data_IF_704030375050
#
_entry.id   IF_704030375050
#
_cell.length_a   1.000
_cell.length_b   1.000
_cell.length_c   1.000
_cell.angle_alpha   90.00
_cell.angle_beta   90.00
_cell.angle_gamma   90.00
#
_symmetry.space_group_name_H-M   'P 1'
#
loop_
_entity.id
_entity.type
_entity.pdbx_description
1 polymer ?
#
# COMPACT_ATOMS: atom_id res chain seq x y z
N UNK A 1 -21.08 31.10 4.15
CA UNK A 1 -20.75 31.65 2.81
C UNK A 1 -22.08 31.67 1.91
N UNK A 2 -22.32 33.16 1.45
CA UNK A 2 -23.67 33.39 0.33
C UNK A 2 -23.09 32.38 -0.90
N UNK A 3 -24.23 31.96 -1.49
CA UNK A 3 -23.95 31.12 -2.71
C UNK A 3 -23.80 32.12 -3.99
N UNK A 4 -23.99 33.31 -3.70
CA UNK A 4 -23.57 34.39 -5.08
C UNK A 4 -22.09 35.01 -4.81
N UNK A 5 -21.39 33.66 -3.97
CA UNK A 5 -20.09 34.31 -3.96
C UNK A 5 -19.42 33.96 -5.60
N UNK A 6 -18.76 35.11 -6.35
CA UNK A 6 -17.78 35.93 -6.14
C UNK A 6 -18.57 37.77 -5.87
N UNK A 7 -19.60 37.58 -6.09
CA UNK A 7 -20.56 38.64 -6.68
C UNK A 7 -21.08 39.69 -5.12
N UNK A 8 -21.28 38.77 -4.41
CA UNK A 8 -21.82 39.12 -2.79
C UNK A 8 -20.78 38.06 -1.65
N UNK A 9 -19.72 39.26 -0.87
CA UNK A 9 -18.56 39.06 -0.16
C UNK A 9 -19.40 38.65 1.00
N UNK A 10 -21.07 38.89 1.09
CA UNK A 10 -21.53 38.15 2.74
C UNK A 10 -21.29 36.49 2.82
N UNK A 11 -20.55 36.87 4.25
CA UNK A 11 -20.05 35.95 5.00
C UNK A 11 -20.27 35.66 6.27
N UNK A 12 -20.95 34.78 7.40
CA UNK A 12 -20.85 34.32 8.46
C UNK A 12 -20.20 33.44 9.56
N UNK A 13 -20.46 33.47 10.64
CA UNK A 13 -19.55 32.36 11.26
C UNK A 13 -20.42 32.21 12.51
N UNK A 14 -20.65 31.14 12.49
CA UNK A 14 -21.66 30.24 13.20
C UNK A 14 -20.20 29.76 14.33
N UNK A 15 -20.39 30.48 15.63
CA UNK A 15 -19.87 29.76 16.45
C UNK A 15 -20.21 28.47 17.28
N UNK A 16 -20.15 27.25 17.52
CA UNK A 16 -20.41 26.34 17.83
C UNK A 16 -19.54 25.08 18.55
N UNK A 17 -19.89 23.97 18.58
CA UNK A 17 -19.11 22.57 19.22
C UNK A 17 -19.30 21.90 18.15
N UNK A 18 -18.91 21.87 17.17
CA UNK A 18 -19.06 20.83 15.87
C UNK A 18 -18.27 19.64 15.96
N UNK A 19 -18.90 18.45 15.83
CA UNK A 19 -18.31 16.89 15.60
C UNK A 19 -17.49 16.78 14.55
N UNK A 20 -15.99 16.94 14.04
CA UNK A 20 -15.79 16.93 12.66
C UNK A 20 -16.00 15.01 12.05
N UNK A 21 -16.29 15.12 11.17
CA UNK A 21 -16.13 13.37 11.00
C UNK A 21 -14.75 12.38 10.97
N UNK A 22 -15.03 11.51 11.88
CA UNK A 22 -13.59 11.12 12.25
C UNK A 22 -12.99 11.09 13.70
N UNK A 23 -13.35 11.86 14.61
CA UNK A 23 -13.12 11.77 16.00
C UNK A 23 -13.53 11.21 16.70
N UNK A 24 -14.15 9.94 16.44
CA UNK A 24 -14.64 9.16 17.28
C UNK A 24 -14.15 7.38 16.55
N UNK A 25 -12.51 7.62 16.56
CA UNK A 25 -12.06 6.74 16.07
C UNK A 25 -11.16 6.35 17.27
N UNK A 26 -10.62 4.73 17.37
CA UNK A 26 -9.72 4.04 18.63
C UNK A 26 -8.63 5.32 18.50
N UNK A 27 -8.26 5.90 19.73
CA UNK A 27 -7.03 6.55 19.94
C UNK A 27 -5.76 5.66 20.48
N UNK A 28 -4.45 6.37 19.64
CA UNK A 28 -3.41 5.31 19.68
C UNK A 28 -2.25 6.32 20.22
N UNK A 29 -1.32 5.60 20.96
CA UNK A 29 -0.46 6.73 21.56
C UNK A 29 1.04 6.60 20.60
N UNK A 30 1.26 7.92 20.34
CA UNK A 30 2.01 8.12 19.22
C UNK A 30 3.97 7.84 19.70
N UNK A 31 4.99 6.96 18.85
CA UNK A 31 5.71 6.46 18.93
C UNK A 31 7.08 7.41 19.11
N UNK A 32 6.76 8.61 18.89
CA UNK A 32 7.39 9.53 19.01
C UNK A 32 7.66 10.55 19.94
N UNK A 33 6.52 10.93 20.22
CA UNK A 33 6.22 11.99 21.58
C UNK A 33 5.33 11.52 22.92
N UNK A 34 5.04 10.27 22.32
CA UNK A 34 3.55 9.69 23.78
C UNK A 34 2.53 10.79 23.39
N UNK A 35 1.90 11.36 22.51
CA UNK A 35 1.29 12.14 22.98
C UNK A 35 -0.05 11.53 21.95
N UNK A 36 -0.99 11.66 21.73
CA UNK A 36 -2.31 10.94 21.56
C UNK A 36 -2.43 11.00 19.99
N UNK A 37 -2.81 9.85 18.94
CA UNK A 37 -2.75 9.81 17.96
C UNK A 37 -3.98 9.62 17.61
N UNK A 38 -5.19 10.65 17.03
CA UNK A 38 -6.87 10.73 16.60
C UNK A 38 -6.43 9.74 15.08
N UNK A 39 -7.73 9.59 14.94
CA UNK A 39 -8.13 9.50 13.32
C UNK A 39 -8.39 10.30 13.08
N UNK A 40 -7.49 10.77 11.74
CA UNK A 40 -8.32 11.46 10.77
C UNK A 40 -8.63 11.30 9.04
N UNK A 41 -9.30 11.39 8.74
CA UNK A 41 -9.39 11.42 6.95
C UNK A 41 -8.92 11.93 5.92
N UNK A 42 -7.85 12.12 5.10
CA UNK A 42 -7.29 12.67 3.95
C UNK A 42 -7.69 12.22 2.88
N UNK A 43 -6.96 12.89 1.64
CA UNK A 43 -6.62 12.03 0.66
C UNK A 43 -6.82 10.95 0.31
N UNK A 44 -5.95 10.26 0.71
CA UNK A 44 -5.10 8.96 0.87
C UNK A 44 -6.05 7.53 1.73
N UNK A 45 -7.11 8.28 1.61
CA UNK A 45 -7.78 7.08 3.11
C UNK A 45 -7.50 7.97 4.63
N UNK A 46 -8.14 6.95 5.44
CA UNK A 46 -8.24 7.36 6.96
C UNK A 46 -6.52 7.20 7.67
N UNK A 47 -6.46 7.78 8.23
CA UNK A 47 -4.74 7.83 9.30
C UNK A 47 -4.67 8.21 10.70
N UNK A 48 -3.83 7.41 11.21
CA UNK A 48 -3.87 8.16 12.90
C UNK A 48 -2.64 9.32 12.33
N UNK A 49 -3.18 10.96 12.50
CA UNK A 49 -2.37 11.96 13.02
C UNK A 49 -2.23 12.48 14.80
N UNK A 50 -1.10 12.72 14.95
CA UNK A 50 -0.64 13.14 16.00
C UNK A 50 -1.44 14.28 16.20
N UNK A 51 -1.17 14.73 17.39
CA UNK A 51 -1.90 15.99 18.33
C UNK A 51 -1.19 17.25 19.06
N UNK A 52 0.35 16.33 19.26
CA UNK A 52 1.30 17.42 19.16
C UNK A 52 1.56 18.49 18.09
N UNK A 53 1.50 19.28 18.90
CA UNK A 53 1.74 21.00 18.07
C UNK A 53 2.99 20.70 17.23
N UNK A 54 4.29 19.86 17.92
CA UNK A 54 5.25 19.69 17.24
C UNK A 54 5.91 18.51 16.51
N UNK A 55 4.75 17.82 16.36
CA UNK A 55 5.15 16.08 16.34
C UNK A 55 3.82 16.01 14.66
N UNK A 56 4.75 15.98 13.48
CA UNK A 56 3.85 15.28 12.36
C UNK A 56 4.19 14.24 11.96
N UNK A 57 3.91 13.15 13.17
CA UNK A 57 3.98 12.01 12.55
C UNK A 57 2.73 11.30 12.34
N UNK A 58 2.49 10.43 11.38
CA UNK A 58 1.19 9.58 11.26
C UNK A 58 1.56 8.37 10.74
N UNK A 59 0.32 7.60 11.13
CA UNK A 59 0.46 6.31 11.15
C UNK A 59 -0.74 5.69 10.26
N UNK A 60 -0.58 4.91 9.80
CA UNK A 60 -1.84 3.94 8.47
C UNK A 60 -2.50 3.15 9.25
N UNK A 61 -3.57 3.42 9.19
CA UNK A 61 -4.89 2.69 9.38
C UNK A 61 -4.91 1.24 8.51
N UNK A 62 -4.31 0.15 8.80
CA UNK A 62 -4.96 -0.81 8.30
C UNK A 62 -6.52 -1.52 7.70
N UNK A 63 -6.26 -2.27 6.82
CA UNK A 63 -7.97 -2.64 6.63
C UNK A 63 -8.54 -3.63 7.73
N UNK A 64 -7.74 -4.21 8.71
CA UNK A 64 -8.20 -5.20 9.90
C UNK A 64 -8.89 -4.20 10.89
N UNK A 65 -8.32 -2.70 10.82
CA UNK A 65 -8.73 -1.59 11.93
C UNK A 65 -7.87 -1.21 13.16
N UNK A 66 -6.48 -2.15 12.65
CA UNK A 66 -5.35 -1.82 13.38
C UNK A 66 -4.30 -0.86 13.06
N UNK A 67 -3.56 0.37 13.75
CA UNK A 67 -2.75 0.73 13.19
C UNK A 67 -1.43 0.09 12.78
N UNK A 68 -1.19 0.52 11.52
CA UNK A 68 0.43 -0.05 11.31
C UNK A 68 1.66 0.11 11.87
N UNK A 69 2.38 -1.07 12.36
CA UNK A 69 3.58 -0.70 12.83
C UNK A 69 4.26 0.22 13.18
N UNK A 70 5.02 0.90 13.93
CA UNK A 70 5.71 1.94 13.74
C UNK A 70 6.77 1.83 12.79
N UNK A 71 6.73 2.88 11.70
CA UNK A 71 7.65 2.99 10.73
C UNK A 71 8.98 3.40 11.22
N UNK A 72 9.98 2.99 10.52
CA UNK A 72 11.56 3.45 10.45
C UNK A 72 11.31 5.03 9.58
N UNK A 73 12.10 5.41 10.56
CA UNK A 73 12.59 7.11 9.18
C UNK A 73 13.30 6.41 8.10
N UNK A 74 13.19 7.33 6.80
CA UNK A 74 13.53 6.92 5.98
C UNK A 74 15.47 7.06 6.11
N UNK A 75 15.70 5.83 5.04
CA UNK A 75 17.22 5.99 4.87
C UNK A 75 17.79 5.80 3.59
N UNK A 76 18.71 7.34 3.43
CA UNK A 76 19.17 7.42 2.19
C UNK A 76 20.29 7.17 1.45
N UNK A 77 20.01 6.36 0.21
CA UNK A 77 21.24 5.53 -0.10
C UNK A 77 21.52 6.67 -1.89
N UNK A 78 22.30 7.37 -1.38
CA UNK A 78 23.16 8.71 -2.42
C UNK A 78 24.08 7.59 -3.64
N UNK A 79 24.25 6.86 -3.57
CA UNK A 79 25.12 5.50 -4.16
C UNK A 79 24.19 5.00 -5.52
N UNK A 80 22.78 4.99 -5.18
CA UNK A 80 21.93 4.22 -5.98
C UNK A 80 21.08 5.42 -6.57
N UNK A 81 21.47 5.25 -8.13
CA UNK A 81 20.51 6.15 -8.91
C UNK A 81 19.28 5.92 -9.23
N UNK A 82 18.07 6.97 -9.63
CA UNK A 82 17.04 5.63 -10.09
C UNK A 82 17.18 6.22 -11.73
N UNK A 83 16.28 4.94 -12.54
CA UNK A 83 16.43 4.72 -13.72
C UNK A 83 15.59 5.73 -14.43
N UNK A 84 14.70 6.75 -14.30
CA UNK A 84 14.03 7.71 -14.98
C UNK A 84 14.46 8.63 -14.85
N UNK A 85 15.12 8.95 -13.83
CA UNK A 85 15.36 10.77 -13.19
C UNK A 85 17.05 10.91 -12.94
N UNK A 86 17.52 11.90 -12.57
CA UNK A 86 18.39 11.97 -12.37
C UNK A 86 18.03 12.67 -10.51
N UNK A 87 17.88 11.44 -9.83
CA UNK A 87 17.43 11.68 -8.30
C UNK A 87 18.06 9.86 -7.64
N UNK A 88 17.98 10.07 -6.13
CA UNK A 88 18.62 9.07 -5.35
C UNK A 88 17.75 7.88 -5.01
N UNK A 89 17.84 6.86 -4.73
CA UNK A 89 16.98 6.12 -3.88
C UNK A 89 17.01 6.37 -2.38
N UNK A 90 15.53 6.47 -1.77
CA UNK A 90 15.77 6.07 -0.25
C UNK A 90 15.09 4.96 0.19
N UNK A 91 15.54 4.15 1.01
CA UNK A 91 14.89 3.14 1.56
C UNK A 91 14.00 3.76 2.41
N UNK A 92 12.50 3.10 2.14
CA UNK A 92 10.99 3.40 3.28
C UNK A 92 10.81 2.01 3.66
N UNK A 93 10.10 1.96 4.85
CA UNK A 93 9.62 0.89 5.41
C UNK A 93 7.80 1.10 4.71
N UNK A 94 7.15 0.05 4.30
CA UNK A 94 5.64 0.52 4.22
C UNK A 94 5.07 -1.24 4.61
N UNK A 95 4.09 -0.60 4.46
CA UNK A 95 2.86 -2.30 4.66
C UNK A 95 3.36 -3.20 3.72
N UNK A 96 4.22 -3.17 2.62
CA UNK A 96 4.27 -4.11 2.04
C UNK A 96 5.97 -4.38 1.95
N UNK A 97 6.69 -4.72 2.89
CA UNK A 97 7.75 -4.44 3.29
C UNK A 97 8.72 -3.11 2.96
N UNK A 98 10.11 -3.26 3.04
CA UNK A 98 10.98 -2.54 2.73
C UNK A 98 11.38 -2.45 1.22
N UNK A 99 11.35 -1.14 0.53
CA UNK A 99 11.14 -0.88 -0.96
C UNK A 99 11.92 0.70 -0.50
N UNK A 100 12.76 0.61 -2.12
CA UNK A 100 13.19 1.85 -2.68
C UNK A 100 12.29 2.86 -3.34
N UNK A 101 12.55 3.69 -2.89
CA UNK A 101 11.93 4.90 -3.53
C UNK A 101 12.44 6.35 -3.88
N UNK A 102 12.38 7.01 -4.89
CA UNK A 102 12.79 8.15 -5.32
C UNK A 102 12.75 9.02 -4.16
N UNK A 103 14.04 9.85 -4.05
CA UNK A 103 13.88 11.36 -2.75
C UNK A 103 12.44 12.02 -3.27
N UNK A 104 12.08 12.46 -4.52
CA UNK A 104 11.48 13.82 -4.46
C UNK A 104 10.05 13.18 -4.58
N UNK A 105 9.42 12.17 -4.15
CA UNK A 105 8.15 11.38 -3.92
C UNK A 105 7.16 12.85 -3.20
N UNK A 106 6.20 13.36 -3.79
CA UNK A 106 5.64 12.51 -5.16
C UNK A 106 5.24 12.94 -6.29
N UNK A 107 6.25 13.60 -6.58
CA UNK A 107 6.67 14.35 -8.05
C UNK A 107 7.18 13.08 -8.58
N UNK A 108 8.35 11.99 -8.48
CA UNK A 108 8.89 11.15 -9.05
C UNK A 108 8.30 9.63 -8.42
N UNK A 109 7.17 9.22 -9.26
CA UNK A 109 6.89 7.85 -8.50
C UNK A 109 7.55 6.36 -9.06
N UNK A 110 8.82 6.95 -8.60
CA UNK A 110 9.72 5.37 -9.03
C UNK A 110 9.89 4.47 -8.13
N UNK A 111 9.86 3.36 -7.59
CA UNK A 111 9.68 2.30 -6.27
C UNK A 111 10.58 1.19 -7.08
N UNK A 112 11.15 0.38 -6.27
CA UNK A 112 11.35 -1.12 -6.80
C UNK A 112 11.93 -1.43 -5.48
N UNK A 113 12.29 -2.84 -5.61
CA UNK A 113 12.54 -3.65 -4.46
C UNK A 113 14.27 -3.20 -4.59
N UNK A 114 14.95 -3.15 -2.71
CA UNK A 114 16.51 -3.07 -2.77
C UNK A 114 16.51 -5.22 -3.15
N UNK A 115 18.28 -4.96 -3.47
CA UNK A 115 18.85 -6.05 -3.58
C UNK A 115 19.58 -6.01 -2.42
N UNK A 116 19.74 -7.53 -1.85
CA UNK A 116 20.34 -7.45 -0.50
C UNK A 116 21.67 -6.85 -0.40
N UNK A 117 22.88 -6.85 -1.82
CA UNK A 117 23.89 -6.59 -1.55
C UNK A 117 24.25 -4.77 -1.42
N UNK A 118 23.08 -4.21 -1.66
CA UNK A 118 22.38 -2.70 -1.63
C UNK A 118 22.19 -2.58 -0.09
N UNK A 119 22.08 -3.58 0.90
CA UNK A 119 21.52 -3.02 2.26
C UNK A 119 22.24 -3.20 2.91
N UNK A 120 23.62 -4.04 2.65
CA UNK A 120 24.51 -4.42 3.62
C UNK A 120 25.27 -3.27 3.74
N UNK A 121 25.59 -2.64 3.19
CA UNK A 121 26.49 -0.86 3.31
C UNK A 121 25.93 -0.18 4.55
N UNK A 122 24.62 0.00 4.45
CA UNK A 122 23.59 0.49 5.54
C UNK A 122 22.84 -0.37 6.55
N UNK A 123 23.44 -1.31 7.14
CA UNK A 123 22.64 -2.16 8.11
C UNK A 123 22.93 -1.71 9.48
N UNK A 124 23.61 -0.48 9.45
CA UNK A 124 24.05 0.27 11.13
C UNK A 124 22.65 1.03 11.27
N UNK A 125 22.03 1.78 9.91
CA UNK A 125 20.82 2.79 9.79
C UNK A 125 18.89 1.95 9.84
N UNK A 126 19.53 0.74 9.57
CA UNK A 126 18.40 0.16 9.41
C UNK A 126 18.14 -0.45 10.76
N UNK A 127 16.89 -0.68 11.10
CA UNK A 127 15.76 -0.89 12.46
C UNK A 127 16.49 -2.58 12.66
N UNK A 128 16.77 -2.95 13.57
CA UNK A 128 17.34 -4.06 14.52
C UNK A 128 16.29 -5.03 13.98
N UNK A 129 14.83 -5.08 13.79
CA UNK A 129 13.63 -5.53 13.41
C UNK A 129 14.41 -6.71 11.98
N UNK A 130 15.02 -5.65 10.87
CA UNK A 130 15.34 -6.52 9.66
C UNK A 130 16.78 -7.11 9.58
N UNK A 131 17.31 -6.96 10.90
CA UNK A 131 18.45 -7.84 10.51
C UNK A 131 18.87 -9.28 10.24
N UNK A 132 17.58 -9.98 10.45
CA UNK A 132 17.53 -11.22 9.60
C UNK A 132 17.57 -11.34 8.07
N UNK A 133 17.83 -10.05 7.28
CA UNK A 133 17.67 -10.21 5.58
C UNK A 133 19.36 -9.55 5.88
N UNK A 134 20.16 -9.40 6.62
CA UNK A 134 21.11 -9.17 6.55
C UNK A 134 22.39 -10.62 6.93
N UNK A 135 21.60 -11.20 7.29
CA UNK A 135 22.58 -12.79 7.48
C UNK A 135 22.11 -14.02 6.02
N UNK A 136 21.27 -13.22 5.27
CA UNK A 136 20.60 -13.67 3.73
C UNK A 136 21.47 -13.99 3.09
N UNK A 137 21.35 -15.29 2.36
CA UNK A 137 22.11 -15.40 1.09
C UNK A 137 21.90 -14.54 -0.24
N UNK A 138 23.25 -13.31 -0.06
CA UNK A 138 23.24 -12.40 -1.39
C UNK A 138 23.27 -12.94 -3.34
N UNK A 139 23.46 -13.82 -2.96
CA UNK A 139 23.18 -14.68 -4.03
C UNK A 139 22.72 -16.21 -4.01
N UNK A 140 22.34 -16.06 -5.33
CA UNK A 140 21.86 -17.62 -6.01
C UNK A 140 23.00 -18.59 -6.25
N UNK A 141 22.99 -19.85 -6.46
CA UNK A 141 23.67 -20.60 -6.97
C UNK A 141 24.48 -20.59 -8.39
N UNK A 142 23.38 -19.92 -8.64
CA UNK A 142 23.56 -19.21 -10.63
C UNK A 142 24.16 -17.76 -10.57
N UNK A 143 25.21 -17.11 -9.08
CA UNK A 143 25.17 -15.80 -8.65
C UNK A 143 24.79 -14.74 -9.04
N UNK A 144 23.53 -14.96 -9.45
CA UNK A 144 22.68 -13.73 -9.40
C UNK A 144 22.29 -13.35 -8.24
N UNK A 145 22.19 -11.84 -7.90
CA UNK A 145 21.18 -11.15 -7.26
C UNK A 145 19.94 -11.25 -6.57
N UNK A 146 20.13 -11.54 -5.23
CA UNK A 146 18.88 -11.63 -4.25
C UNK A 146 17.75 -10.12 -4.21
N UNK A 147 17.06 -10.31 -4.78
CA UNK A 147 16.06 -9.02 -4.31
C UNK A 147 15.14 -9.34 -3.19
N UNK A 148 15.24 -8.53 -2.53
CA UNK A 148 14.61 -8.90 -1.46
C UNK A 148 12.48 -8.41 -1.51
N UNK A 149 11.54 -9.15 -1.27
CA UNK A 149 10.46 -9.18 -1.49
C UNK A 149 9.39 -9.39 -0.20
N UNK A 150 8.19 -8.94 -0.33
CA UNK A 150 7.59 -9.33 0.56
C UNK A 150 6.21 -9.84 0.38
N UNK A 151 6.04 -11.09 1.16
CA UNK A 151 4.53 -12.22 0.81
C UNK A 151 3.79 -11.04 1.71
N UNK A 152 2.68 -11.01 0.74
CA UNK A 152 1.22 -9.88 1.32
C UNK A 152 0.51 -11.28 2.08
N UNK A 153 0.53 -12.73 1.88
CA UNK A 153 -0.25 -13.65 2.61
C UNK A 153 0.58 -13.98 3.75
N UNK A 154 1.58 -14.53 3.63
CA UNK A 154 2.55 -14.75 4.53
C UNK A 154 3.13 -13.57 6.28
N UNK A 155 2.98 -12.47 5.39
CA UNK A 155 3.59 -11.38 5.79
C UNK A 155 4.71 -11.25 6.43
N UNK A 156 5.63 -12.01 5.43
CA UNK A 156 6.93 -12.05 5.98
C UNK A 156 8.12 -11.28 4.52
N UNK A 157 9.03 -11.67 4.78
CA UNK A 157 10.31 -11.30 3.92
C UNK A 157 11.02 -12.13 3.49
N UNK A 158 10.95 -12.63 1.99
CA UNK A 158 11.47 -13.95 1.25
C UNK A 158 12.39 -12.53 0.28
N UNK A 159 13.21 -13.66 -0.21
CA UNK A 159 14.01 -13.95 -1.23
C UNK A 159 14.12 -14.13 -2.49
N UNK A 160 13.96 -13.50 -3.76
CA UNK A 160 13.80 -14.29 -5.13
C UNK A 160 15.16 -13.50 -5.77
N UNK A 161 15.46 -13.71 -7.04
CA UNK A 161 16.43 -13.63 -7.94
C UNK A 161 15.41 -13.62 -9.64
N UNK A 162 16.03 -12.62 -10.19
CA UNK A 162 15.68 -12.14 -11.02
C UNK A 162 16.40 -12.74 -12.53
N UNK A 163 15.59 -13.18 -13.61
CA UNK A 163 17.02 -13.71 -14.75
C UNK A 163 16.80 -12.61 -15.74
N UNK A 164 15.84 -11.93 -16.50
CA UNK A 164 16.02 -10.59 -17.24
C UNK A 164 14.98 -9.38 -16.53
N UNK A 165 14.94 -8.28 -16.36
CA UNK A 165 14.00 -7.55 -15.96
C UNK A 165 12.82 -7.80 -15.83
N UNK A 166 12.37 -8.04 -14.81
CA UNK A 166 11.17 -8.51 -14.15
C UNK A 166 10.53 -10.02 -14.05
N UNK A 167 11.89 -11.03 -14.89
CA UNK A 167 11.34 -12.43 -14.84
C UNK A 167 11.96 -13.41 -14.01
N UNK A 168 11.26 -13.66 -12.78
CA UNK A 168 11.55 -14.53 -11.67
C UNK A 168 12.43 -15.65 -12.29
N UNK A 169 13.20 -16.16 -11.65
CA UNK A 169 14.30 -17.16 -12.03
C UNK A 169 13.97 -18.60 -11.58
N UNK A 170 12.96 -18.47 -10.27
CA UNK A 170 12.31 -20.09 -9.80
C UNK A 170 13.15 -19.75 -8.28
N UNK A 171 14.41 -19.41 -8.15
CA UNK A 171 15.00 -19.24 -6.88
C UNK A 171 14.06 -18.67 -5.84
N UNK A 172 13.66 -19.03 -4.55
CA UNK A 172 12.92 -18.38 -3.47
C UNK A 172 13.72 -18.73 -2.52
N UNK A 173 13.99 -17.91 -1.15
CA UNK A 173 14.57 -18.01 -0.26
C UNK A 173 13.97 -17.46 0.91
N UNK A 174 13.26 -17.97 1.81
CA UNK A 174 12.29 -18.07 3.07
C UNK A 174 13.14 -18.41 4.12
N UNK A 175 12.79 -17.50 4.86
CA UNK A 175 13.75 -17.25 6.45
C UNK A 175 12.63 -17.96 7.63
N UNK A 176 13.24 -19.02 8.08
CA UNK A 176 12.11 -19.80 9.44
C UNK A 176 12.78 -19.26 10.89
N UNK A 177 12.19 -18.06 11.23
CA UNK A 177 12.23 -17.47 12.35
C UNK A 177 12.54 -18.61 13.16
N UNK A 178 12.05 -20.30 13.22
CA UNK A 178 12.15 -20.89 14.37
C UNK A 178 13.69 -21.21 14.71
N UNK A 179 14.06 -21.96 13.72
CA UNK A 179 15.55 -21.77 13.06
C UNK A 179 16.58 -20.95 12.93
N UNK A 180 16.41 -19.84 12.62
CA UNK A 180 17.23 -18.53 12.74
C UNK A 180 18.15 -18.90 11.52
N UNK A 181 17.46 -19.85 10.61
CA UNK A 181 17.93 -20.19 9.31
C UNK A 181 16.90 -19.65 7.78
N UNK A 182 18.02 -19.34 6.69
CA UNK A 182 17.10 -19.41 5.23
C UNK A 182 16.77 -20.82 4.77
N UNK A 183 16.07 -20.77 4.31
CA UNK A 183 15.55 -21.84 3.66
C UNK A 183 15.44 -21.91 1.78
N UNK A 184 16.27 -22.41 1.17
CA UNK A 184 16.21 -22.19 -0.07
C UNK A 184 15.70 -23.03 -0.46
N UNK A 185 14.41 -22.36 -1.51
CA UNK A 185 13.91 -23.38 -2.89
C UNK A 185 13.92 -23.43 -4.05
N UNK A 186 14.43 -24.21 -4.44
CA UNK A 186 14.83 -23.94 -5.64
C UNK A 186 13.35 -24.59 -6.64
N UNK A 187 12.71 -23.43 -7.71
CA UNK A 187 11.46 -24.20 -8.18
C UNK A 187 11.64 -25.09 -8.76
N UNK A 188 11.03 -26.41 -8.17
CA UNK A 188 10.70 -27.39 -10.17
C UNK A 188 10.64 -26.50 -11.09
N UNK A 189 11.00 -26.67 -12.40
CA UNK A 189 10.93 -26.37 -13.79
C UNK A 189 9.43 -26.21 -13.61
N UNK A 190 9.07 -25.11 -14.51
CA UNK A 190 7.46 -25.04 -14.87
C UNK A 190 6.88 -25.60 -15.49
N UNK A 191 6.08 -26.61 -15.08
CA UNK A 191 5.25 -27.91 -14.89
C UNK A 191 3.98 -26.69 -15.50
N UNK A 192 4.10 -27.11 -16.81
CA UNK A 192 2.95 -26.37 -17.88
C UNK A 192 1.41 -26.51 -17.14
N UNK A 193 1.01 -25.49 -16.78
CA UNK A 193 -0.45 -25.87 -16.53
C UNK A 193 -1.20 -26.28 -17.31
N UNK A 194 -1.96 -27.29 -16.54
CA UNK A 194 -2.50 -28.05 -17.52
C UNK A 194 -3.96 -27.38 -18.03
N UNK A 195 -4.21 -27.41 -19.00
CA UNK A 195 -5.39 -26.26 -19.85
C UNK A 195 -6.88 -26.26 -18.90
N UNK A 196 -6.79 -25.41 -17.90
CA UNK A 196 -8.75 -25.86 -17.62
C UNK A 196 -9.87 -25.81 -18.53
N UNK A 197 -10.36 -26.91 -17.99
CA UNK A 197 -11.34 -27.87 -18.55
C UNK A 197 -12.42 -26.37 -18.46
N UNK A 198 -12.63 -26.30 -19.97
CA UNK A 198 -13.69 -25.13 -19.84
C UNK A 198 -14.97 -25.72 -19.33
N UNK A 199 -15.79 -25.33 -17.94
CA UNK A 199 -16.75 -25.48 -17.47
C UNK A 199 -17.62 -25.13 -18.43
N UNK A 200 -18.58 -26.17 -18.85
CA UNK A 200 -20.04 -25.59 -20.15
C UNK A 200 -20.34 -24.96 -19.49
N UNK A 201 -21.19 -23.57 -20.18
CA UNK A 201 -22.03 -23.03 -19.97
C UNK A 201 -24.14 -24.05 -19.83
N UNK A 202 -24.30 -23.98 -18.23
CA UNK A 202 -25.68 -24.65 -18.44
C UNK A 202 -26.23 -23.44 -18.96
N UNK A 203 -27.24 -23.41 -20.06
CA UNK A 203 -28.11 -22.46 -21.05
C UNK A 203 -29.31 -22.43 -19.97
N UNK A 204 -29.42 -21.44 -19.09
CA UNK A 204 -31.09 -20.62 -18.69
C UNK A 204 -31.65 -20.74 -19.89
N UNK A 205 -32.54 -21.63 -19.77
CA UNK A 205 -34.29 -22.03 -19.95
C UNK A 205 -34.71 -20.68 -20.33
N UNK A 206 -34.87 -19.68 -20.98
CA UNK A 206 -36.47 -18.78 -21.31
C UNK A 206 -37.59 -19.06 -20.87
N UNK A 207 -37.55 -18.29 -19.86
CA UNK A 207 -39.52 -18.85 -19.45
C UNK A 207 -40.19 -17.43 -20.11
N UNK A 208 -41.51 -17.75 -20.48
CA UNK A 208 -42.14 -16.77 -21.34
C UNK A 208 -42.82 -15.84 -20.45
N UNK A 209 -42.69 -14.49 -21.61
CA UNK A 209 -43.26 -12.93 -20.77
C UNK A 209 -45.37 -13.29 -21.03
N UNK A 210 -45.59 -13.27 -20.24
CA UNK A 210 -47.03 -13.18 -20.40
C UNK A 210 -47.52 -11.64 -20.92
N UNK A 211 -48.16 -11.41 -21.51
CA UNK A 211 -49.00 -10.38 -22.14
C UNK A 211 -50.49 -9.82 -20.68
N UNK A 212 -50.08 -8.77 -20.39
CA UNK A 212 -50.76 -7.60 -19.37
C UNK A 212 -51.20 -6.66 -20.44
N UNK A 213 -52.33 -6.04 -20.78
CA UNK A 213 -53.09 -5.34 -21.80
C UNK A 213 -53.21 -3.56 -21.11
N UNK A 214 -53.12 -2.94 -22.56
CA UNK A 214 -53.43 -1.69 -22.91
C UNK A 214 -54.31 -0.66 -22.07
N UNK A 215 -54.64 0.57 -21.59
CA UNK A 215 -55.29 1.55 -21.64
C UNK A 215 -54.78 2.60 -20.20
N UNK A 216 -54.64 3.78 -20.41
CA UNK A 216 -55.58 4.76 -21.51
C UNK A 216 -54.29 6.14 -20.78
N UNK A 217 -54.97 7.40 -21.68
CA UNK A 217 -54.17 8.36 -21.58
C UNK A 217 -55.17 9.27 -20.82
N UNK A 218 -54.66 10.38 -19.85
CA UNK A 218 -55.45 11.26 -19.29
C UNK A 218 -54.49 12.57 -19.30
N UNK A 219 -55.03 13.59 -19.24
CA UNK A 219 -54.62 15.13 -20.01
C UNK A 219 -53.70 16.07 -18.81
N UNK A 220 -52.82 17.52 -19.54
CA UNK A 220 -52.51 18.10 -18.90
C UNK A 220 -53.60 19.55 -18.56
N UNK A 221 -52.56 19.89 -17.50
CA UNK A 221 -53.78 21.20 -16.46
C UNK A 221 -53.30 22.09 -17.40
N UNK A 222 -54.10 23.36 -17.49
CA UNK A 222 -53.72 24.29 -18.14
C UNK A 222 -52.85 25.38 -16.67
N UNK A 223 -52.21 26.26 -17.10
CA UNK A 223 -52.11 27.71 -16.80
C UNK A 223 -52.88 28.60 -16.56
N UNK A 224 -53.24 28.89 -15.64
CA UNK A 224 -54.01 30.41 -15.69
C UNK A 224 -53.54 31.67 -14.37
N UNK A 225 -52.84 32.64 -14.93
CA UNK A 225 -52.89 33.92 -14.13
C UNK A 225 -51.97 34.13 -12.70
#
# INVERSE_FOLDING_TARGET
LCGNNPDCSTFEFEAGEYKIRGYEGPTVECDKCSAEMQLKTGRFGKYFGCTGEDCKNTRKLLRNGEAAPPKMDPVAMPELACEKVEDHYLLRDGAAGLFLAASQFPKNRETRAPYLDELLPHQNEIDPKYQFLMRAPVKDPDDRRALVKFGRQTKEHYLATEIEKGKASGWRADFDETKGVWVETLAPAPQKAKPAKKKAAVKKKATAKKKVAAKKKAPAKPKAT
#
